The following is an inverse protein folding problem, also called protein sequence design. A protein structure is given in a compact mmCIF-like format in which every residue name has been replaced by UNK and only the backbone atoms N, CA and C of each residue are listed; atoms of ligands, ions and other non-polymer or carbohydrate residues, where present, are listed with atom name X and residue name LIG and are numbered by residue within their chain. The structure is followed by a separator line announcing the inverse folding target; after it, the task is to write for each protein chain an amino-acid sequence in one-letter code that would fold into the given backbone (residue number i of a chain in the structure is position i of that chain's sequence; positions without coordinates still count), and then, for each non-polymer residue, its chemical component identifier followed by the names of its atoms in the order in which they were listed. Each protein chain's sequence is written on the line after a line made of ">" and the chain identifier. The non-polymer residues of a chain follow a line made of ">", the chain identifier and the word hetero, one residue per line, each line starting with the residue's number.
data_IF_832171566069
#
_entry.id   IF_832171566069
#
_cell.length_a   1.000
_cell.length_b   1.000
_cell.length_c   1.000
_cell.angle_alpha   90.00
_cell.angle_beta   90.00
_cell.angle_gamma   90.00
#
_symmetry.space_group_name_H-M   'P 1'
#
loop_
_entity.id
_entity.type
_entity.pdbx_description
1 polymer ?
#
# COMPACT_ATOMS: atom_id res chain seq x y z
N UNK A 1 -12.50 -11.80 -7.54
CA UNK A 1 -11.76 -11.59 -8.33
C UNK A 1 -10.74 -12.58 -7.45
N UNK A 2 -10.11 -13.60 -7.90
CA UNK A 2 -8.76 -14.70 -7.48
C UNK A 2 -7.21 -13.86 -8.26
N UNK A 3 -6.47 -14.15 -7.67
CA UNK A 3 -5.01 -13.97 -7.98
C UNK A 3 -3.93 -14.85 -7.48
N UNK A 4 -4.11 -15.70 -8.72
CA UNK A 4 -2.61 -16.76 -8.54
C UNK A 4 -1.33 -16.48 -8.98
N UNK A 5 -0.32 -16.70 -8.19
CA UNK A 5 0.83 -15.88 -7.97
C UNK A 5 1.69 -17.16 -8.88
N UNK A 6 2.17 -16.91 -10.12
CA UNK A 6 2.73 -18.30 -11.03
C UNK A 6 4.58 -18.08 -10.78
N UNK A 7 5.10 -16.99 -10.06
CA UNK A 7 6.24 -16.25 -10.41
C UNK A 7 6.74 -15.74 -8.69
N UNK A 8 6.79 -16.21 -7.54
CA UNK A 8 6.87 -15.76 -6.44
C UNK A 8 8.33 -14.47 -6.25
N UNK A 9 9.20 -14.78 -6.71
CA UNK A 9 10.41 -13.81 -6.96
C UNK A 9 10.10 -12.55 -7.81
N UNK A 10 8.78 -12.51 -8.62
CA UNK A 10 8.96 -11.23 -9.43
C UNK A 10 7.83 -10.60 -9.05
N UNK A 11 6.52 -11.24 -8.37
CA UNK A 11 5.79 -10.71 -7.83
C UNK A 11 5.54 -9.84 -6.67
N UNK A 12 5.16 -8.23 -7.05
CA UNK A 12 4.92 -7.60 -5.61
C UNK A 12 3.80 -7.92 -5.39
N UNK A 13 3.62 -8.25 -3.92
CA UNK A 13 2.36 -7.93 -3.78
C UNK A 13 1.37 -6.56 -2.91
N UNK A 14 2.56 -5.62 -2.71
CA UNK A 14 1.94 -4.34 -1.85
C UNK A 14 1.53 -3.31 -3.17
N UNK A 15 2.00 -3.09 -4.50
CA UNK A 15 1.90 -2.57 -5.63
C UNK A 15 0.89 -3.46 -6.20
N UNK A 16 1.02 -4.39 -6.34
CA UNK A 16 0.05 -5.09 -7.00
C UNK A 16 -1.52 -5.08 -6.35
N UNK A 17 -1.41 -4.84 -4.79
CA UNK A 17 -2.69 -4.69 -3.89
C UNK A 17 -2.93 -2.71 -4.29
N UNK A 18 -2.28 -2.02 -4.31
CA UNK A 18 -2.15 -0.44 -4.55
C UNK A 18 -2.98 -0.28 -6.03
N UNK A 19 -2.25 -0.97 -7.14
CA UNK A 19 -2.75 -1.12 -8.24
C UNK A 19 -4.48 -1.33 -8.83
N UNK A 20 -5.08 -2.43 -7.49
CA UNK A 20 -6.33 -2.93 -7.61
C UNK A 20 -7.08 -1.79 -7.53
N UNK A 21 -6.46 -1.17 -6.02
CA UNK A 21 -7.54 -0.14 -5.55
C UNK A 21 -7.68 1.27 -6.18
N UNK A 22 -6.50 1.40 -7.07
CA UNK A 22 -6.64 2.71 -7.98
C UNK A 22 -7.32 2.25 -8.91
N UNK A 23 -6.94 1.40 -9.85
CA UNK A 23 -7.87 0.75 -10.68
C UNK A 23 -9.26 0.47 -10.93
N UNK A 24 -9.94 0.01 -9.22
CA UNK A 24 -11.43 0.19 -9.01
C UNK A 24 -11.82 1.54 -8.76
N UNK A 25 -10.85 2.46 -8.01
CA UNK A 25 -11.34 4.17 -7.69
C UNK A 25 -11.22 4.72 -9.17
N UNK A 26 -10.48 3.87 -10.36
CA UNK A 26 -10.59 4.99 -11.80
C UNK A 26 -11.68 4.75 -12.78
N UNK A 27 -11.61 3.46 -11.97
CA UNK A 27 -13.08 2.63 -13.36
C UNK A 27 -14.44 3.08 -12.63
N UNK A 28 -14.58 3.67 -11.64
CA UNK A 28 -15.99 3.29 -10.64
C UNK A 28 -15.73 4.82 -9.68
N UNK A 29 -15.19 6.18 -10.53
CA UNK A 29 -15.20 7.09 -9.52
C UNK A 29 -15.90 7.82 -8.89
N UNK A 30 -17.10 7.59 -9.16
CA UNK A 30 -18.97 7.93 -8.51
C UNK A 30 -19.29 6.97 -7.56
N UNK A 31 -18.14 5.62 -7.18
CA UNK A 31 -19.30 4.60 -6.65
C UNK A 31 -18.08 4.32 -5.61
N UNK A 32 -16.87 4.67 -5.86
CA UNK A 32 -15.74 4.37 -5.19
C UNK A 32 -15.56 5.32 -3.66
N UNK A 33 -15.54 4.22 -2.29
CA UNK A 33 -15.75 5.44 -1.57
C UNK A 33 -14.45 4.17 -0.25
N UNK A 34 -13.82 5.09 0.02
CA UNK A 34 -12.88 4.41 1.66
C UNK A 34 -13.35 4.19 2.75
N UNK A 35 -13.17 3.07 3.07
CA UNK A 35 -13.95 2.42 4.58
C UNK A 35 -13.51 3.53 5.56
N UNK A 36 -14.84 4.29 6.14
CA UNK A 36 -15.29 5.43 7.27
C UNK A 36 -14.71 4.66 8.26
N UNK A 37 -13.98 5.03 9.48
CA UNK A 37 -13.62 4.38 11.06
C UNK A 37 -15.23 4.38 11.79
N UNK A 38 -15.29 3.73 12.70
CA UNK A 38 -13.97 2.85 13.23
C UNK A 38 -13.67 1.56 12.25
N UNK A 39 -12.33 1.26 12.99
CA UNK A 39 -12.02 -0.29 12.25
C UNK A 39 -10.75 -0.84 13.55
N UNK A 40 -11.43 -2.17 14.16
CA UNK A 40 -11.32 -2.36 15.35
C UNK A 40 -11.06 -1.64 16.49
N UNK A 41 -9.99 -0.99 17.35
CA UNK A 41 -10.03 -0.43 18.60
C UNK A 41 -9.92 0.92 18.19
N UNK A 42 -10.01 1.34 16.91
CA UNK A 42 -9.53 2.46 16.24
C UNK A 42 -10.26 3.36 16.05
N UNK A 43 -10.92 4.33 16.45
CA UNK A 43 -11.93 5.39 16.45
C UNK A 43 -12.39 6.37 15.22
N UNK A 44 -11.01 7.03 15.06
CA UNK A 44 -10.85 8.61 14.01
C UNK A 44 -9.99 7.82 13.02
N UNK A 45 -9.08 7.37 12.88
CA UNK A 45 -8.32 7.10 11.63
C UNK A 45 -8.86 6.45 10.75
N UNK A 46 -9.31 6.70 9.13
CA UNK A 46 -9.42 5.76 7.93
C UNK A 46 -8.96 4.31 7.98
N UNK A 47 -9.67 2.88 8.57
CA UNK A 47 -8.75 1.62 8.70
C UNK A 47 -7.88 1.32 7.31
N UNK A 48 -7.74 1.75 6.03
CA UNK A 48 -6.80 2.36 5.12
C UNK A 48 -5.48 2.81 5.44
N UNK A 49 -5.61 4.01 6.36
CA UNK A 49 -4.46 4.92 6.52
C UNK A 49 -3.41 3.75 7.85
N UNK A 50 -4.72 3.04 8.74
CA UNK A 50 -3.98 2.31 9.45
C UNK A 50 -3.32 1.29 8.87
N UNK A 51 -3.78 0.33 8.02
CA UNK A 51 -3.12 -0.94 7.69
C UNK A 51 -1.63 -0.85 6.96
N UNK A 52 -1.91 1.07 6.21
CA UNK A 52 -0.87 0.98 5.60
C UNK A 52 0.01 1.62 6.23
N UNK A 53 -0.09 2.04 7.28
CA UNK A 53 0.96 2.66 8.25
C UNK A 53 0.79 4.21 8.54
N UNK A 54 0.12 5.16 7.10
CA UNK A 54 0.23 6.44 6.69
C UNK A 54 -1.06 7.16 6.27
N UNK A 55 -1.06 7.89 6.37
CA UNK A 55 -2.70 8.73 5.22
C UNK A 55 -1.71 9.45 3.93
N UNK A 56 -0.77 9.43 3.43
CA UNK A 56 -0.04 9.64 2.37
C UNK A 56 -0.15 9.19 0.92
N UNK A 57 -0.01 7.81 1.12
CA UNK A 57 -0.34 6.81 0.44
C UNK A 57 -1.85 6.80 -0.51
N UNK A 58 -2.62 6.87 0.47
CA UNK A 58 -4.27 7.71 0.13
C UNK A 58 -4.51 8.82 -0.72
N UNK A 59 -3.78 9.67 0.01
CA UNK A 59 -4.26 10.89 -0.43
C UNK A 59 -3.35 11.11 -1.86
N UNK A 60 -2.27 10.64 -2.12
CA UNK A 60 -1.10 10.50 -3.68
C UNK A 60 -2.33 9.48 -4.88
N UNK A 61 -3.11 8.56 -4.16
CA UNK A 61 -3.91 7.78 -4.88
C UNK A 61 -5.15 8.31 -5.22
N UNK A 62 -5.99 9.43 -4.02
CA UNK A 62 -6.70 10.58 -4.81
C UNK A 62 -6.13 11.64 -5.59
N UNK A 63 -5.26 12.15 -5.52
CA UNK A 63 -4.41 12.88 -6.64
C UNK A 63 -4.36 11.97 -8.02
N UNK A 64 -4.92 10.61 -7.55
CA UNK A 64 -4.40 9.84 -9.36
C UNK A 64 -2.77 9.47 -9.78
N UNK A 65 -1.85 9.74 -8.75
CA UNK A 65 -0.29 9.62 -8.92
C UNK A 65 -0.32 8.01 -9.18
N UNK A 66 0.77 8.12 -10.01
CA UNK A 66 0.87 6.42 -10.47
C UNK A 66 1.67 5.69 -9.15
N UNK A 67 1.70 4.11 -9.51
CA UNK A 67 2.09 3.25 -7.85
C UNK A 67 3.57 3.28 -8.23
N UNK A 68 3.76 3.39 -9.20
CA UNK A 68 5.31 3.66 -9.45
C UNK A 68 5.96 4.81 -8.89
N UNK A 69 5.16 5.80 -9.10
CA UNK A 69 5.77 7.08 -8.06
C UNK A 69 5.82 7.49 -6.38
N UNK A 70 4.66 6.59 -5.69
CA UNK A 70 4.32 6.39 -4.67
C UNK A 70 5.44 5.23 -4.21
N UNK A 71 5.84 4.42 -4.77
CA UNK A 71 6.83 3.31 -4.83
C UNK A 71 8.36 3.98 -4.43
N UNK A 72 8.35 4.78 -5.09
CA UNK A 72 9.80 5.69 -5.65
C UNK A 72 10.02 6.45 -4.02
N UNK A 73 8.66 7.11 -3.63
CA UNK A 73 9.21 7.80 -2.37
C UNK A 73 9.48 6.89 -0.68
N UNK A 74 8.27 5.85 -1.35
CA UNK A 74 9.54 5.28 0.33
C UNK A 74 10.52 4.38 -0.08
N UNK A 75 11.32 4.10 -1.17
CA UNK A 75 12.23 3.33 -1.37
C UNK A 75 13.21 3.91 -0.70
N UNK A 76 13.45 4.89 -0.41
CA UNK A 76 15.10 5.66 0.75
C UNK A 76 14.41 5.18 2.17
N UNK A 77 13.42 5.14 2.45
CA UNK A 77 12.94 4.59 3.74
C UNK A 77 13.49 2.64 3.86
N UNK A 78 12.39 2.27 2.57
CA UNK A 78 13.23 0.85 2.75
C UNK A 78 14.45 -0.02 2.53
N UNK A 79 15.32 1.41 2.09
CA UNK A 79 16.70 1.38 2.24
C UNK A 79 17.27 1.56 2.97
N UNK A 80 16.83 2.36 4.19
CA UNK A 80 17.42 2.58 5.44
C UNK A 80 17.37 1.54 6.48
N UNK A 81 15.62 0.78 6.41
CA UNK A 81 15.15 -0.31 7.34
C UNK A 81 16.30 -1.32 6.70
N UNK A 82 16.68 -2.10 5.44
CA UNK A 82 17.45 -3.06 5.15
C UNK A 82 18.22 -2.72 5.60
N UNK A 83 19.53 -1.91 5.82
CA UNK A 83 20.64 -1.73 6.42
C UNK A 83 20.74 -1.55 7.99
N UNK A 84 19.49 -1.35 8.75
CA UNK A 84 19.49 -1.22 10.43
C UNK A 84 18.84 -3.06 10.58
N UNK A 85 18.02 -3.54 9.73
CA UNK A 85 17.55 -5.00 9.66
C UNK A 85 18.51 -5.88 10.10
N UNK A 86 20.17 -5.57 9.10
CA UNK A 86 21.06 -6.73 8.88
C UNK A 86 21.85 -6.74 10.13
N UNK A 87 21.87 -6.31 11.14
CA UNK A 87 21.98 -5.85 12.95
C UNK A 87 21.22 -7.55 13.22
N UNK A 88 20.44 -7.55 12.92
CA UNK A 88 19.35 -8.35 14.12
C UNK A 88 18.58 -9.20 12.89
N UNK A 89 19.38 -9.70 11.82
CA UNK A 89 19.06 -11.26 10.73
C UNK A 89 19.96 -12.20 11.82
N UNK A 90 18.65 -13.59 12.16
CA UNK A 90 19.14 -14.59 12.17
C UNK A 90 19.41 -15.55 11.72
N UNK A 91 19.05 -15.15 10.15
CA UNK A 91 18.91 -16.21 8.64
C UNK A 91 19.32 -15.51 7.90
N UNK A 92 20.42 -15.64 6.77
CA UNK A 92 20.22 -15.26 5.66
C UNK A 92 19.23 -15.52 4.69
#
# INVERSE_FOLDING_TARGET
>A
AQIYVTGKKRFDPVSTGLEIIKTIKNLYPDKFEWRKPPYEFEKRKLPFDILIGNSWIREAIEKNKSIVSIKRRWQRDLDKFKRIRKKYLLYG
#
